data_IF_970225605273
#
_entry.id   IF_970225605273
#
_cell.length_a   1.000
_cell.length_b   1.000
_cell.length_c   1.000
_cell.angle_alpha   90.00
_cell.angle_beta   90.00
_cell.angle_gamma   90.00
#
_symmetry.space_group_name_H-M   'P 1'
#
loop_
_entity.id
_entity.type
_entity.pdbx_description
1 polymer ?
#
# COMPACT_ATOMS: atom_id res chain seq x y z
N UNK A 1 22.06 16.10 -22.50
CA UNK A 1 21.29 15.08 -21.95
C UNK A 1 20.56 15.46 -20.85
N UNK A 2 19.41 16.05 -21.04
CA UNK A 2 17.81 16.19 -20.44
C UNK A 2 16.75 15.60 -20.89
N UNK A 3 16.39 14.30 -19.95
CA UNK A 3 15.46 13.88 -20.28
C UNK A 3 14.07 12.64 -19.75
N UNK A 4 15.23 12.35 -18.81
CA UNK A 4 14.70 10.78 -17.58
C UNK A 4 13.84 10.83 -16.57
N UNK A 5 14.46 11.97 -15.71
CA UNK A 5 14.33 12.05 -14.46
C UNK A 5 12.85 13.11 -14.42
N UNK A 6 12.35 13.63 -14.95
CA UNK A 6 10.98 13.71 -15.36
C UNK A 6 9.55 12.88 -14.54
N UNK A 7 9.91 11.64 -15.69
CA UNK A 7 8.97 10.97 -15.97
C UNK A 7 8.66 10.15 -14.47
N UNK A 8 9.67 9.96 -13.47
CA UNK A 8 9.33 8.82 -12.26
C UNK A 8 8.72 9.90 -11.08
N UNK A 9 7.96 11.45 -11.07
CA UNK A 9 7.95 11.94 -10.30
C UNK A 9 6.12 12.24 -10.33
N UNK A 10 5.55 11.80 -11.57
CA UNK A 10 4.30 11.76 -11.49
C UNK A 10 3.09 10.92 -11.04
N UNK A 11 3.80 9.37 -10.74
CA UNK A 11 2.86 8.62 -9.80
C UNK A 11 3.55 8.71 -8.61
N UNK A 12 4.63 9.01 -8.06
CA UNK A 12 4.46 9.25 -6.62
C UNK A 12 4.17 10.50 -6.14
N UNK A 13 3.81 12.07 -7.00
CA UNK A 13 2.97 13.32 -6.41
C UNK A 13 1.68 12.84 -6.32
N UNK A 14 0.77 11.59 -7.50
CA UNK A 14 -0.43 11.54 -7.27
C UNK A 14 -0.75 10.63 -5.97
N UNK A 15 0.36 10.13 -5.46
CA UNK A 15 -0.18 8.80 -4.45
C UNK A 15 0.39 10.10 -2.90
N UNK A 16 1.05 10.60 -3.03
CA UNK A 16 1.36 11.65 -2.11
C UNK A 16 0.18 12.66 -2.04
N UNK A 17 -0.71 13.29 -3.22
CA UNK A 17 -1.64 13.63 -2.70
C UNK A 17 -3.27 13.43 -2.60
N UNK A 18 -2.85 11.99 -2.81
CA UNK A 18 -4.17 11.02 -2.46
C UNK A 18 -3.91 10.86 -0.87
N UNK A 19 -2.79 10.83 -0.34
CA UNK A 19 -2.47 10.58 0.91
C UNK A 19 -2.79 11.64 1.54
N UNK A 20 -2.05 13.05 1.06
CA UNK A 20 -1.47 13.82 1.90
C UNK A 20 -2.25 15.38 2.36
N UNK A 21 -3.74 15.19 2.10
CA UNK A 21 -4.12 16.04 2.89
C UNK A 21 -5.28 15.95 3.93
N UNK A 22 -6.21 14.90 3.56
CA UNK A 22 -7.36 14.53 4.19
C UNK A 22 -6.85 13.67 5.56
N UNK A 23 -6.02 12.98 5.47
CA UNK A 23 -5.16 12.12 7.00
C UNK A 23 -4.35 13.21 8.11
N UNK A 24 -3.94 13.90 7.19
CA UNK A 24 -2.38 14.30 7.80
C UNK A 24 -2.60 15.53 8.58
N UNK A 25 -4.22 15.87 7.93
CA UNK A 25 -4.66 17.59 8.73
C UNK A 25 -5.03 17.89 10.42
N UNK A 26 -4.26 17.80 10.99
CA UNK A 26 -4.55 18.47 12.06
C UNK A 26 -2.99 18.26 13.53
N UNK A 27 -2.27 19.10 13.52
CA UNK A 27 -1.37 19.51 14.59
C UNK A 27 -1.46 18.70 15.79
N UNK A 28 -1.39 17.59 15.92
CA UNK A 28 -0.80 17.05 17.53
C UNK A 28 -0.05 16.38 17.56
N UNK A 29 1.22 16.52 18.29
CA UNK A 29 2.53 15.81 19.07
C UNK A 29 2.44 14.28 18.75
N UNK A 30 3.04 13.99 17.69
CA UNK A 30 3.92 12.89 17.31
C UNK A 30 3.35 11.66 18.26
N UNK A 31 2.42 11.30 17.91
CA UNK A 31 1.73 10.17 18.54
C UNK A 31 1.19 9.55 17.01
N UNK A 32 2.49 8.51 16.82
CA UNK A 32 2.04 7.37 16.15
C UNK A 32 1.16 6.54 15.76
N UNK A 33 -0.17 7.36 15.17
CA UNK A 33 -1.60 6.64 15.08
C UNK A 33 -1.42 5.07 14.97
N UNK A 34 -1.96 4.53 15.36
CA UNK A 34 -1.95 2.92 15.56
C UNK A 34 -2.48 3.03 14.13
N UNK A 35 -1.70 2.56 13.59
CA UNK A 35 -2.20 1.38 11.67
C UNK A 35 -2.65 0.15 12.64
N UNK A 36 -3.93 -0.17 12.37
CA UNK A 36 -4.48 -1.27 12.51
C UNK A 36 -4.20 -1.72 11.49
N UNK A 37 -3.50 -3.06 11.78
CA UNK A 37 -3.43 -4.55 10.93
C UNK A 37 -4.41 -5.32 10.71
N UNK A 38 -5.79 -5.35 10.10
CA UNK A 38 -6.58 -6.26 9.38
C UNK A 38 -6.65 -6.73 8.64
N UNK A 39 -5.71 -7.48 8.40
CA UNK A 39 -5.69 -8.89 7.12
C UNK A 39 -4.19 -8.73 7.11
N UNK A 40 -3.44 -10.33 7.42
CA UNK A 40 -2.59 -10.56 7.26
C UNK A 40 -2.31 -11.76 6.43
N UNK A 41 -2.04 -11.98 4.91
CA UNK A 41 -1.84 -13.28 4.12
C UNK A 41 -0.89 -13.39 3.60
N UNK A 42 0.17 -14.53 3.89
CA UNK A 42 1.67 -14.52 3.63
C UNK A 42 1.84 -16.40 2.51
N UNK A 43 2.72 -15.22 1.57
CA UNK A 43 3.23 -16.55 0.56
C UNK A 43 5.01 -16.72 0.88
N UNK A 44 4.99 -17.21 -0.51
CA UNK A 44 6.71 -17.73 -0.05
C UNK A 44 7.85 -16.68 0.11
N UNK A 45 7.57 -15.43 -1.03
CA UNK A 45 8.08 -14.35 -0.67
C UNK A 45 7.70 -12.85 -0.11
N UNK A 46 6.55 -12.68 -0.46
CA UNK A 46 5.89 -11.74 0.42
C UNK A 46 4.91 -11.61 1.28
N UNK A 47 4.81 -10.86 2.19
CA UNK A 47 3.81 -10.43 3.36
C UNK A 47 2.94 -9.49 2.65
N UNK A 48 1.90 -9.69 2.78
CA UNK A 48 0.70 -8.90 2.64
C UNK A 48 -0.03 -8.53 3.92
N UNK A 49 -0.25 -6.77 3.83
CA UNK A 49 -1.18 -6.57 4.83
C UNK A 49 -1.86 -5.39 4.84
N UNK A 50 -3.09 -6.02 4.85
CA UNK A 50 -4.34 -4.70 4.65
C UNK A 50 -4.55 -4.02 6.28
N UNK A 51 -4.52 -2.68 6.08
CA UNK A 51 -4.51 -1.03 6.99
C UNK A 51 -6.12 -0.70 6.39
N UNK A 52 -6.63 -0.15 7.58
CA UNK A 52 -7.64 0.92 7.27
C UNK A 52 -6.95 2.46 7.43
N UNK A 53 -6.96 3.22 6.01
CA UNK A 53 -8.36 2.71 5.24
C UNK A 53 -8.00 2.13 4.30
N UNK A 54 -8.72 1.33 3.63
CA UNK A 54 -8.60 0.31 2.64
C UNK A 54 -7.21 0.16 1.65
N UNK A 55 -5.92 0.17 2.54
CA UNK A 55 -4.82 -0.01 1.55
C UNK A 55 -3.99 -1.65 2.24
N UNK A 56 -3.77 -1.82 0.91
CA UNK A 56 -2.79 -3.40 0.72
C UNK A 56 -1.26 -3.41 0.89
N UNK A 57 -0.68 -3.79 1.38
CA UNK A 57 0.79 -3.42 1.27
C UNK A 57 1.34 -4.70 1.32
N UNK A 58 2.17 -4.53 0.34
CA UNK A 58 3.15 -5.58 -0.31
C UNK A 58 4.32 -5.43 0.06
N UNK A 59 4.90 -6.48 1.18
CA UNK A 59 6.38 -6.40 1.79
C UNK A 59 7.31 -8.01 1.21
N UNK A 60 8.66 -7.16 1.21
CA UNK A 60 9.69 -8.22 1.05
C UNK A 60 9.94 -8.81 2.19
N UNK A 61 9.35 -10.46 2.04
CA UNK A 61 9.76 -11.45 2.90
C UNK A 61 11.01 -11.17 3.87
N UNK A 62 12.11 -11.14 2.93
CA UNK A 62 13.44 -11.66 3.42
C UNK A 62 14.15 -10.93 3.99
N UNK A 63 13.78 -9.26 3.04
CA UNK A 63 14.28 -8.35 3.62
C UNK A 63 13.51 -6.88 4.70
N UNK A 64 12.15 -7.20 4.49
CA UNK A 64 11.31 -6.41 5.36
C UNK A 64 11.05 -5.20 4.36
N UNK A 65 11.85 -5.10 3.16
CA UNK A 65 11.41 -3.74 2.52
C UNK A 65 10.02 -4.09 2.27
N UNK A 66 9.26 -2.71 1.58
CA UNK A 66 8.00 -2.18 1.46
C UNK A 66 8.38 -2.85 0.02
N UNK A 67 7.50 -3.43 -0.97
CA UNK A 67 7.91 -3.59 -2.50
C UNK A 67 6.93 -2.76 -3.35
N UNK A 68 5.85 -2.50 -2.57
CA UNK A 68 4.41 -1.95 -3.25
C UNK A 68 3.10 -1.75 -2.53
N UNK A 69 2.32 -1.10 -2.89
CA UNK A 69 0.91 -0.84 -1.96
C UNK A 69 0.02 -0.44 -3.11
N UNK A 70 -1.41 -0.86 -2.65
CA UNK A 70 -2.40 -0.73 -3.60
C UNK A 70 -3.74 -0.13 -2.58
N UNK A 71 -4.42 0.66 -2.99
CA UNK A 71 -5.59 1.19 -2.58
C UNK A 71 -6.77 0.13 -2.88
N UNK A 72 -7.53 -0.83 -1.85
CA UNK A 72 -8.93 -1.72 -2.52
C UNK A 72 -9.86 -0.27 -2.71
N UNK A 73 -10.10 0.55 -2.03
CA UNK A 73 -10.81 1.46 -2.41
C UNK A 73 -10.88 2.91 -1.98
N UNK A 74 -11.04 3.91 -2.75
CA UNK A 74 -10.82 5.50 -2.00
C UNK A 74 -11.71 6.12 -0.90
N UNK A 75 -12.53 5.39 -0.68
CA UNK A 75 -13.56 5.59 0.69
C UNK A 75 -13.06 5.27 1.90
N UNK A 76 -12.60 6.03 2.22
CA UNK A 76 -12.01 5.92 3.66
C UNK A 76 -12.89 4.89 4.83
N UNK A 77 -14.07 5.20 4.81
CA UNK A 77 -14.82 3.81 5.33
C UNK A 77 -14.72 2.60 5.18
N UNK A 78 -14.19 2.20 4.10
CA UNK A 78 -14.31 0.89 3.70
C UNK A 78 -13.09 0.01 4.27
N UNK A 79 -13.24 -0.55 5.01
CA UNK A 79 -11.91 -1.68 5.70
C UNK A 79 -11.72 -2.66 4.79
N UNK A 80 -10.32 -3.16 5.49
CA UNK A 80 -9.87 -4.28 5.13
C UNK A 80 -10.34 -5.46 5.84
N UNK A 81 -11.03 -6.39 6.47
CA UNK A 81 -11.11 -7.13 7.19
C UNK A 81 -10.72 -8.43 7.25
N UNK A 82 -10.01 -8.72 6.19
CA UNK A 82 -9.01 -9.98 6.05
C UNK A 82 -7.97 -9.94 4.55
N UNK A 83 -7.28 -10.98 4.69
CA UNK A 83 -6.69 -11.46 3.95
C UNK A 83 -6.37 -12.34 3.48
N UNK A 84 -6.26 -13.08 1.68
CA UNK A 84 -5.87 -14.57 1.68
C UNK A 84 -4.97 -14.74 0.41
N UNK A 85 -4.06 -14.98 -0.20
CA UNK A 85 -3.46 -15.30 -1.38
C UNK A 85 -3.57 -16.81 -1.81
N UNK A 86 -4.43 -16.23 -2.59
CA UNK A 86 -4.71 -17.60 -3.66
C UNK A 86 -3.38 -18.69 -4.15
N UNK A 87 -3.67 -19.52 -4.06
CA UNK A 87 -2.75 -20.59 -4.38
C UNK A 87 -1.89 -20.44 -5.80
N UNK A 88 -3.06 -19.67 -6.78
CA UNK A 88 -2.45 -19.16 -7.87
C UNK A 88 -1.24 -18.42 -8.13
N UNK A 89 -0.98 -17.47 -6.64
CA UNK A 89 -0.48 -16.18 -7.06
C UNK A 89 1.45 -16.62 -6.88
N UNK A 90 1.61 -18.08 -7.34
CA UNK A 90 2.99 -18.31 -7.62
C UNK A 90 3.53 -17.12 -8.64
N UNK A 91 4.74 -16.49 -8.71
CA UNK A 91 5.69 -15.37 -9.28
C UNK A 91 5.47 -15.80 -10.36
N UNK A 92 4.31 -14.93 -11.40
CA UNK A 92 4.49 -15.10 -12.99
C UNK A 92 2.81 -14.14 -12.76
N UNK A 93 2.62 -12.62 -13.21
CA UNK A 93 1.73 -12.07 -13.94
C UNK A 93 0.28 -12.60 -13.29
N UNK A 94 -0.40 -11.39 -12.59
CA UNK A 94 -1.69 -10.89 -12.85
C UNK A 94 -2.05 -9.75 -11.36
N UNK A 95 -1.84 -8.25 -11.75
CA UNK A 95 -2.95 -7.74 -11.24
C UNK A 95 -3.14 -6.65 -11.84
N UNK A 96 -4.24 -6.70 -12.26
CA UNK A 96 -4.38 -5.51 -13.80
C UNK A 96 -3.89 -4.33 -13.12
N UNK A 97 -3.43 -3.52 -13.90
CA UNK A 97 -2.93 -1.82 -13.51
C UNK A 97 -4.78 -1.38 -13.93
N UNK A 98 -5.05 -0.67 -12.91
CA UNK A 98 -6.12 0.35 -12.73
C UNK A 98 -5.33 1.67 -12.69
#
# INVERSE_FOLDING_TARGET
MRGIKALLWRPIRRALKELGTSFFSSQRKSTVQPLYLRGLAINAKYIFTGFSPATIVRIDKKTGKLVDYSFHSTDARVCIHGLECSPLDTPGDDYPKQ
#
